data_IF_886163470435
#
_entry.id   IF_886163470435
#
_cell.length_a   1.000
_cell.length_b   1.000
_cell.length_c   1.000
_cell.angle_alpha   90.00
_cell.angle_beta   90.00
_cell.angle_gamma   90.00
#
_symmetry.space_group_name_H-M   'P 1'
#
loop_
_entity.id
_entity.type
_entity.pdbx_description
1 polymer ?
#
# COMPACT_ATOMS: atom_id res chain seq x y z
N UNK A 1 -9.42 -9.39 -4.25
CA UNK A 1 -8.60 -8.21 -3.94
C UNK A 1 -6.93 -7.90 -3.79
N UNK A 2 -6.97 -6.68 -4.08
CA UNK A 2 -4.60 -6.47 -4.24
C UNK A 2 -5.04 -5.32 -2.81
N UNK A 3 -4.02 -5.58 -1.95
CA UNK A 3 -3.09 -4.93 -1.06
C UNK A 3 -1.80 -4.32 -1.31
N UNK A 4 -1.76 -2.62 -1.40
CA UNK A 4 -0.23 -2.26 -1.75
C UNK A 4 0.27 -1.50 -0.65
N UNK A 5 0.50 -2.37 0.31
CA UNK A 5 1.46 -1.69 1.39
C UNK A 5 2.62 -0.53 1.00
N UNK A 6 2.41 0.74 1.56
CA UNK A 6 3.83 1.39 0.93
C UNK A 6 4.88 1.24 2.23
N UNK A 7 6.08 0.80 1.35
CA UNK A 7 7.18 0.27 2.34
C UNK A 7 8.75 1.12 1.87
N UNK A 8 8.01 2.63 1.41
CA UNK A 8 9.19 3.62 1.10
C UNK A 8 9.70 3.85 2.50
N UNK A 9 10.60 4.48 2.52
CA UNK A 9 11.64 5.53 3.70
C UNK A 9 10.58 6.30 4.64
N UNK A 10 9.92 7.26 4.16
CA UNK A 10 8.98 8.02 4.64
C UNK A 10 8.22 6.37 5.87
N UNK A 11 8.19 5.62 5.32
CA UNK A 11 7.57 4.56 6.32
C UNK A 11 7.87 4.25 7.68
N UNK A 12 9.13 4.47 7.37
CA UNK A 12 10.07 4.25 8.99
C UNK A 12 10.03 5.09 9.72
N UNK A 13 8.83 5.93 9.70
CA UNK A 13 8.65 7.42 10.94
C UNK A 13 7.62 6.48 11.91
N UNK A 14 7.32 7.11 13.19
CA UNK A 14 6.72 6.38 14.39
C UNK A 14 5.14 6.93 13.55
N UNK A 15 4.29 6.00 14.26
CA UNK A 15 2.68 6.01 13.71
C UNK A 15 2.50 7.43 14.30
N UNK A 16 2.78 7.75 15.38
CA UNK A 16 2.32 8.75 16.25
C UNK A 16 2.97 10.31 15.37
N UNK A 17 3.67 10.14 15.13
CA UNK A 17 4.58 11.37 14.41
C UNK A 17 6.22 11.03 15.27
N UNK A 18 6.87 12.17 15.13
CA UNK A 18 7.72 12.94 15.77
C UNK A 18 7.03 13.71 17.01
N UNK A 19 6.61 13.69 18.10
CA UNK A 19 5.85 14.20 18.87
C UNK A 19 6.80 14.47 20.39
N UNK A 20 8.49 15.03 19.97
CA UNK A 20 9.37 14.09 21.37
C UNK A 20 9.17 13.28 22.33
N UNK A 21 8.69 13.33 23.67
CA UNK A 21 8.61 12.56 24.57
C UNK A 21 7.71 11.30 24.40
N UNK A 22 6.39 11.68 23.50
CA UNK A 22 5.67 10.45 23.14
C UNK A 22 5.57 10.14 22.09
N UNK A 23 6.35 9.85 21.62
CA UNK A 23 6.89 8.58 20.26
C UNK A 23 6.70 7.31 20.35
N UNK A 24 6.11 7.13 19.44
CA UNK A 24 5.72 5.40 19.54
C UNK A 24 6.99 4.61 18.79
N UNK A 25 6.84 3.24 19.26
CA UNK A 25 7.71 2.41 18.54
C UNK A 25 7.39 2.17 17.35
N UNK A 26 6.21 2.08 17.67
CA UNK A 26 5.72 1.03 16.07
C UNK A 26 6.19 2.25 14.88
N UNK A 27 6.20 2.05 13.80
CA UNK A 27 6.46 2.61 12.56
C UNK A 27 5.15 2.33 11.75
N UNK A 28 4.91 3.47 10.72
CA UNK A 28 3.92 3.38 9.63
C UNK A 28 4.20 2.19 9.03
N UNK A 29 5.52 1.71 8.38
CA UNK A 29 5.80 0.29 7.61
C UNK A 29 5.13 -1.13 8.72
N UNK A 30 5.46 -0.72 10.01
CA UNK A 30 4.69 -1.97 11.03
C UNK A 30 2.82 -1.78 10.37
N UNK A 31 2.43 -1.24 11.01
CA UNK A 31 1.25 -1.22 10.50
C UNK A 31 0.85 -1.31 9.29
N UNK A 32 1.08 -0.64 8.25
CA UNK A 32 0.97 -0.91 6.49
C UNK A 32 1.31 -2.67 6.50
N UNK A 33 2.59 -3.22 6.71
CA UNK A 33 2.86 -4.72 7.04
C UNK A 33 1.44 -5.51 7.74
N UNK A 34 1.11 -4.71 9.20
CA UNK A 34 0.11 -5.74 9.76
C UNK A 34 -1.03 -5.91 8.50
N UNK A 35 -1.69 -4.58 8.65
CA UNK A 35 -2.89 -4.53 7.70
C UNK A 35 -2.89 -5.61 6.46
N UNK A 36 -1.68 -5.42 5.50
CA UNK A 36 -1.62 -6.51 4.46
C UNK A 36 -1.40 -7.14 5.04
N UNK A 37 -0.69 -8.11 5.59
CA UNK A 37 -1.00 -9.67 6.38
C UNK A 37 -1.91 -10.22 6.64
N UNK A 38 -2.88 -9.54 7.44
CA UNK A 38 -4.10 -9.56 8.00
C UNK A 38 -4.97 -9.70 7.19
N UNK A 39 -5.01 -9.10 6.22
CA UNK A 39 -5.81 -9.17 4.59
C UNK A 39 -6.07 -10.43 4.04
N UNK A 40 -4.27 -10.39 3.89
CA UNK A 40 -4.17 -12.15 2.99
C UNK A 40 -4.28 -13.21 4.03
N UNK A 41 -4.34 -13.26 5.10
CA UNK A 41 -4.57 -14.18 6.09
C UNK A 41 -6.26 -14.97 6.03
N UNK A 42 -6.99 -13.83 5.58
CA UNK A 42 -8.53 -13.95 5.89
C UNK A 42 -8.88 -14.17 3.89
N UNK A 43 -8.25 -13.65 3.06
CA UNK A 43 -7.90 -13.56 1.92
C UNK A 43 -7.09 -14.19 1.07
N UNK A 44 -6.36 -15.69 1.01
CA UNK A 44 -5.80 -16.30 0.81
C UNK A 44 -5.82 -15.81 -0.76
N UNK A 45 -6.56 -15.62 -1.45
CA UNK A 45 -6.49 -15.54 -3.19
C UNK A 45 -6.14 -13.86 -3.24
N UNK A 46 -6.14 -12.94 -2.10
CA UNK A 46 -5.46 -11.61 -1.93
C UNK A 46 -3.93 -11.94 -2.20
N UNK A 47 -3.96 -10.78 -3.19
CA UNK A 47 -2.45 -10.44 -3.39
C UNK A 47 -1.79 -8.88 -2.97
N UNK A 48 -0.41 -9.12 -2.65
CA UNK A 48 -0.10 -8.52 -1.71
C UNK A 48 0.78 -7.73 -2.63
N UNK A 49 1.42 -6.35 -2.72
CA UNK A 49 1.74 -5.29 -3.99
C UNK A 49 3.05 -4.65 -3.05
N UNK A 50 3.63 -4.83 -2.25
CA UNK A 50 4.71 -3.82 -1.54
C UNK A 50 5.20 -2.80 -2.69
N UNK A 51 5.04 -1.91 -2.20
CA UNK A 51 5.51 -0.58 -3.34
C UNK A 51 6.54 0.29 -2.78
N UNK A 52 7.34 1.08 -3.18
CA UNK A 52 8.28 2.10 -2.97
C UNK A 52 8.37 3.14 -4.33
N UNK A 53 9.40 3.11 -5.30
CA UNK A 53 9.24 3.76 -6.70
C UNK A 53 8.90 2.27 -7.79
N UNK A 54 8.90 1.33 -7.14
CA UNK A 54 8.53 0.51 -8.27
C UNK A 54 7.71 -0.61 -6.81
N UNK A 55 7.17 -1.67 -7.55
CA UNK A 55 6.30 -2.72 -6.75
C UNK A 55 7.71 -3.83 -6.58
N UNK A 56 7.71 -3.64 -5.26
CA UNK A 56 9.33 -5.04 -4.77
C UNK A 56 8.41 -6.22 -4.72
N UNK A 57 9.45 -6.66 -5.09
CA UNK A 57 9.35 -8.58 -5.40
C UNK A 57 9.18 -8.97 -4.01
N UNK A 58 8.08 -9.15 -3.08
CA UNK A 58 8.00 -9.97 -2.00
C UNK A 58 7.26 -11.71 -2.36
N UNK A 59 7.46 -12.86 -1.61
CA UNK A 59 6.48 -14.02 -1.81
C UNK A 59 6.41 -13.87 -0.30
N UNK A 60 4.85 -13.64 -0.02
CA UNK A 60 4.35 -14.00 1.06
C UNK A 60 3.48 -15.36 1.14
N UNK A 61 3.30 -16.09 2.17
CA UNK A 61 2.43 -17.64 2.15
C UNK A 61 1.37 -17.02 2.93
N UNK A 62 0.14 -17.12 2.66
CA UNK A 62 -1.30 -16.93 3.58
C UNK A 62 -1.26 -18.04 4.46
N UNK A 63 -0.85 -18.92 4.82
CA UNK A 63 -0.70 -19.62 5.84
C UNK A 63 0.27 -19.59 6.96
N UNK A 64 1.25 -18.84 6.61
CA UNK A 64 1.77 -17.88 7.92
C UNK A 64 1.51 -17.34 8.71
N UNK A 65 1.48 -17.14 9.72
CA UNK A 65 1.66 -16.17 10.68
C UNK A 65 1.00 -15.00 9.76
N UNK A 66 0.39 -14.12 11.06
CA UNK A 66 -0.30 -12.53 10.12
C UNK A 66 1.61 -11.90 11.00
N UNK A 67 1.83 -12.44 12.11
CA UNK A 67 3.41 -11.83 12.21
C UNK A 67 4.28 -12.26 11.31
N UNK A 68 4.82 -13.16 10.77
CA UNK A 68 5.57 -13.85 10.22
C UNK A 68 5.72 -12.59 8.48
N UNK A 69 4.45 -12.54 8.35
CA UNK A 69 4.37 -11.83 7.27
C UNK A 69 4.65 -10.53 7.17
N UNK A 70 3.88 -9.83 8.24
CA UNK A 70 4.48 -8.56 8.36
C UNK A 70 5.61 -8.22 8.66
N UNK A 71 6.14 -9.03 9.71
CA UNK A 71 7.92 -9.14 9.71
C UNK A 71 8.33 -8.77 8.32
N UNK A 72 8.21 -9.88 7.37
CA UNK A 72 8.74 -9.64 6.11
C UNK A 72 8.88 -8.25 5.24
N UNK A 73 7.48 -8.25 5.48
CA UNK A 73 7.22 -6.57 4.83
C UNK A 73 8.14 -5.38 5.25
N UNK A 74 7.79 -5.35 6.54
CA UNK A 74 8.33 -4.64 7.61
C UNK A 74 9.90 -4.62 7.76
N UNK A 75 10.50 -5.13 7.25
CA UNK A 75 12.14 -5.49 6.74
C UNK A 75 12.67 -5.18 5.26
N UNK A 76 12.04 -4.44 4.71
CA UNK A 76 12.05 -3.89 3.07
C UNK A 76 12.58 -3.10 3.30
N UNK A 77 11.90 -1.77 4.11
CA UNK A 77 12.48 -0.39 4.03
C UNK A 77 13.13 0.25 2.45
N UNK A 78 12.76 1.08 2.26
CA UNK A 78 12.65 1.44 0.55
C UNK A 78 13.37 3.52 0.80
N UNK A 79 13.32 3.68 -0.42
CA UNK A 79 13.84 5.18 -0.83
C UNK A 79 12.22 5.97 -0.60
N UNK A 80 12.42 6.65 -1.93
CA UNK A 80 10.86 7.51 -2.18
C UNK A 80 10.11 6.50 -2.51
N UNK A 81 8.81 7.43 -2.83
CA UNK A 81 7.44 6.81 -2.77
C UNK A 81 7.19 7.38 -4.31
N UNK A 82 6.15 6.09 -4.70
CA UNK A 82 5.36 6.46 -5.35
C UNK A 82 4.26 5.38 -5.56
N UNK A 83 2.70 5.81 -5.27
CA UNK A 83 1.81 5.37 -5.08
C UNK A 83 1.37 4.87 -6.34
N UNK A 84 1.46 5.46 -7.50
CA UNK A 84 1.10 4.52 -8.84
C UNK A 84 1.64 3.51 -9.27
N UNK A 85 2.23 3.31 -9.16
CA UNK A 85 3.32 1.44 -9.63
C UNK A 85 2.41 0.62 -9.13
N UNK A 86 1.52 0.29 -8.16
CA UNK A 86 0.81 -0.82 -7.97
C UNK A 86 -0.47 -0.77 -8.64
N UNK A 87 -0.81 0.46 -9.33
CA UNK A 87 -1.99 0.60 -9.77
C UNK A 87 -1.11 0.16 -11.61
N UNK A 88 -0.80 1.24 -12.34
CA UNK A 88 0.40 1.08 -13.35
C UNK A 88 0.21 -0.27 -13.38
N UNK A 89 1.11 -1.48 -12.19
CA UNK A 89 1.18 -2.82 -12.70
C UNK A 89 -0.36 -4.00 -13.02
N UNK A 90 -0.75 -3.45 -11.81
CA UNK A 90 -2.28 -4.19 -12.47
C UNK A 90 -2.70 -3.59 -13.95
N UNK A 91 -2.52 -2.91 -14.14
CA UNK A 91 -3.16 -2.12 -15.53
C UNK A 91 -2.62 -2.93 -16.40
N UNK A 92 -1.26 -2.80 -16.49
CA UNK A 92 -0.61 -3.48 -17.45
C UNK A 92 -0.80 -4.87 -17.63
N UNK A 93 -0.60 -5.61 -16.51
CA UNK A 93 -1.45 -7.11 -16.31
C UNK A 93 -2.80 -7.30 -16.97
N UNK A 94 -3.41 -6.66 -17.09
CA UNK A 94 -4.82 -6.52 -17.05
C UNK A 94 -5.81 -7.15 -15.56
N UNK A 95 -4.98 -6.98 -14.87
CA UNK A 95 -5.88 -7.70 -13.77
C UNK A 95 -7.29 -7.46 -13.14
N UNK A 96 -8.06 -8.88 -13.05
CA UNK A 96 -8.82 -8.85 -12.40
C UNK A 96 -9.17 -7.93 -10.96
N UNK A 97 -9.54 -7.08 -10.70
CA UNK A 97 -8.84 -6.78 -9.38
C UNK A 97 -10.54 -5.85 -9.04
N UNK A 98 -11.48 -6.29 -7.61
CA UNK A 98 -12.52 -5.85 -7.32
C UNK A 98 -12.54 -4.70 -6.27
N UNK A 99 -10.89 -4.90 -5.39
CA UNK A 99 -10.82 -3.69 -4.26
C UNK A 99 -9.83 -3.97 -4.21
N UNK A 100 -8.87 -2.61 -4.24
CA UNK A 100 -7.62 -2.41 -3.96
C UNK A 100 -7.25 -1.39 -2.39
N UNK A 101 -6.82 -1.89 -1.50
CA UNK A 101 -6.45 -1.24 -0.43
C UNK A 101 -5.54 -0.69 -0.74
N UNK A 102 -4.77 0.54 -0.23
CA UNK A 102 -3.37 1.09 -0.34
C UNK A 102 -3.07 1.64 0.55
N UNK A 103 -2.04 1.52 1.35
CA UNK A 103 -2.10 2.03 2.31
C UNK A 103 -0.53 2.53 2.48
N UNK A 104 -0.09 4.03 3.46
CA UNK A 104 0.37 4.71 3.36
C UNK A 104 0.67 5.44 3.99
N UNK A 105 1.80 6.30 4.47
CA UNK A 105 2.32 7.70 5.42
C UNK A 105 1.91 9.12 4.73
N UNK A 106 1.91 8.79 3.31
CA UNK A 106 1.98 10.27 2.69
C UNK A 106 1.16 10.94 1.49
N UNK A 107 0.30 12.09 1.60
CA UNK A 107 0.09 13.24 0.99
C UNK A 107 -0.48 13.19 -0.88
N UNK A 108 0.20 11.89 -1.08
CA UNK A 108 -0.25 11.96 -2.91
C UNK A 108 -1.87 11.47 -3.42
N UNK A 109 -2.66 11.75 -2.23
CA UNK A 109 -3.94 11.76 -2.58
C UNK A 109 -5.10 12.97 -2.78
N UNK A 110 -4.03 14.23 -1.75
CA UNK A 110 -4.57 15.11 -1.50
C UNK A 110 -4.39 16.29 -2.73
N UNK A 111 -3.22 16.24 -3.88
CA UNK A 111 -3.64 17.31 -4.78
C UNK A 111 -4.25 17.38 -5.76
N UNK A 112 -5.66 16.67 -5.43
CA UNK A 112 -6.78 16.48 -6.07
C UNK A 112 -7.07 18.30 -5.76
N UNK A 113 -6.94 19.46 -5.03
CA UNK A 113 -6.64 20.48 -4.60
C UNK A 113 -5.54 21.70 -5.73
N UNK A 114 -4.84 20.83 -6.46
CA UNK A 114 -3.76 21.64 -7.39
C UNK A 114 -4.21 20.99 -8.57
N UNK A 115 -5.19 21.92 -9.72
CA UNK A 115 -5.18 21.31 -10.65
C UNK A 115 -4.54 20.10 -11.81
N UNK A 116 -4.89 18.86 -11.36
CA UNK A 116 -4.47 18.06 -12.49
C UNK A 116 -4.87 16.90 -11.91
N UNK A 117 -5.02 15.71 -12.19
CA UNK A 117 -5.16 14.27 -11.82
C UNK A 117 -3.93 13.76 -11.19
N UNK A 118 -3.49 12.96 -10.50
CA UNK A 118 -2.23 12.60 -9.94
C UNK A 118 -1.98 11.25 -11.15
N UNK A 119 -1.15 11.34 -10.66
CA UNK A 119 -0.30 9.91 -11.71
C UNK A 119 -1.58 8.70 -11.20
N UNK A 120 -1.19 8.57 -9.87
CA UNK A 120 -2.18 7.50 -9.50
C UNK A 120 -3.56 8.04 -9.91
N UNK A 121 -4.41 8.72 -9.61
CA UNK A 121 -5.94 8.83 -10.23
C UNK A 121 -5.94 8.70 -11.76
N UNK A 122 -5.21 8.80 -12.52
CA UNK A 122 -4.76 8.47 -13.94
C UNK A 122 -5.00 6.74 -14.21
N UNK A 123 -4.03 6.12 -13.46
CA UNK A 123 -4.20 4.98 -13.29
C UNK A 123 -5.53 4.03 -12.67
N UNK A 124 -5.73 4.47 -11.47
CA UNK A 124 -6.87 4.02 -10.80
C UNK A 124 -8.36 3.94 -11.97
N UNK A 125 -8.48 5.36 -12.74
CA UNK A 125 -9.33 5.52 -13.60
C UNK A 125 -9.53 4.40 -15.17
N UNK A 126 -8.15 4.59 -15.05
CA UNK A 126 -8.19 3.42 -16.24
C UNK A 126 -8.63 1.69 -15.98
N UNK A 127 -8.24 1.86 -14.89
CA UNK A 127 -8.54 0.40 -14.08
C UNK A 127 -10.21 -0.04 -14.02
N UNK A 128 -10.78 1.34 -13.46
CA UNK A 128 -12.17 1.68 -13.10
C UNK A 128 -13.28 1.83 -14.52
N UNK A 129 -12.90 1.92 -15.34
CA UNK A 129 -13.04 1.89 -16.47
C UNK A 129 -12.97 0.60 -17.45
N UNK A 130 -12.29 -0.10 -16.81
CA UNK A 130 -12.29 -1.81 -17.11
C UNK A 130 -13.27 -2.55 -16.28
N UNK A 131 -13.12 -2.14 -15.02
CA UNK A 131 -13.75 -2.75 -13.33
C UNK A 131 -14.50 -1.59 -13.25
N UNK A 132 -16.23 -0.91 -13.74
CA UNK A 132 -17.23 -0.25 -12.75
C UNK A 132 -17.25 -0.39 -11.85
N UNK A 133 -16.67 -2.20 -11.30
CA UNK A 133 -17.25 -2.63 -9.73
C UNK A 133 -16.09 -1.97 -8.97
N UNK A 134 -14.76 -2.19 -9.16
CA UNK A 134 -13.69 -1.90 -8.49
C UNK A 134 -13.57 -0.50 -7.91
N UNK A 135 -13.34 -0.88 -6.24
CA UNK A 135 -12.97 -0.29 -5.34
C UNK A 135 -11.94 0.13 -4.89
N UNK A 136 -11.38 1.84 -4.79
CA UNK A 136 -10.23 2.17 -3.99
C UNK A 136 -10.67 2.48 -3.09
N UNK A 137 -9.98 1.77 -2.04
CA UNK A 137 -9.71 2.07 -0.05
C UNK A 137 -8.28 2.91 0.14
N UNK A 138 -8.19 3.90 0.61
CA UNK A 138 -7.13 4.43 0.57
C UNK A 138 -7.00 4.61 2.13
N UNK A 139 -5.49 4.02 2.73
CA UNK A 139 -6.09 4.25 4.30
C UNK A 139 -4.53 5.57 4.37
N UNK A 140 -4.64 5.93 5.18
CA UNK A 140 -3.15 7.43 5.59
C UNK A 140 -3.33 6.73 7.14
N UNK A 141 -1.78 6.64 7.36
CA UNK A 141 -1.42 6.14 8.57
C UNK A 141 -0.85 7.50 9.67
N UNK A 142 -1.01 8.47 9.01
CA UNK A 142 -0.39 9.74 9.75
C UNK A 142 -1.63 11.14 9.01
#
# INVERSE_FOLDING_TARGET
>A
VVVCPDVSGSMGSPVTGYRGTATSRVRCIDVAALVAAAVLRRNPQARVLPFEQEVVKLRLNARDSVMTNAQALAAIGGGGTNCSAPLALLNRERAAVDLVILVSDNESWVDARRHGATRTMLEWEALKKRNPQARLVCIDIQ
#
